data_IF_047958993790
#
_entry.id   IF_047958993790
#
_cell.length_a   1.000
_cell.length_b   1.000
_cell.length_c   1.000
_cell.angle_alpha   90.00
_cell.angle_beta   90.00
_cell.angle_gamma   90.00
#
_symmetry.space_group_name_H-M   'P 1'
#
loop_
_entity.id
_entity.type
_entity.pdbx_description
1 polymer ?
#
# COMPACT_ATOMS: atom_id res chain seq x y z
N UNK A 1 46.31 26.84 -8.10
CA UNK A 1 44.67 26.25 -8.50
C UNK A 1 44.60 24.79 -7.74
N UNK A 2 43.34 24.51 -6.74
CA UNK A 2 43.78 23.64 -6.32
C UNK A 2 42.48 22.70 -7.22
N UNK A 3 43.24 22.00 -7.57
CA UNK A 3 42.02 20.87 -8.54
C UNK A 3 41.07 19.86 -7.37
N UNK A 4 39.62 20.49 -7.48
CA UNK A 4 38.85 19.46 -6.85
C UNK A 4 38.70 18.04 -7.05
N UNK A 5 39.16 17.75 -6.31
CA UNK A 5 39.45 15.55 -6.29
C UNK A 5 37.56 15.54 -6.15
N UNK A 6 36.73 15.21 -7.53
CA UNK A 6 35.37 14.48 -7.03
C UNK A 6 35.54 13.33 -6.79
N UNK A 7 33.53 13.18 -6.46
CA UNK A 7 33.50 11.51 -5.79
C UNK A 7 33.97 10.64 -5.95
N UNK A 8 34.21 10.76 -7.75
CA UNK A 8 33.89 9.50 -8.81
C UNK A 8 35.88 9.17 -8.72
N UNK A 9 36.45 10.49 -8.40
CA UNK A 9 37.98 9.98 -8.26
C UNK A 9 38.44 9.48 -7.25
N UNK A 10 37.53 8.34 -5.64
CA UNK A 10 37.87 8.11 -4.52
C UNK A 10 38.47 6.38 -5.25
N UNK A 11 39.48 6.30 -4.77
CA UNK A 11 40.03 4.72 -4.81
C UNK A 11 38.57 3.65 -4.14
N UNK A 12 38.40 2.80 -5.02
CA UNK A 12 37.06 1.92 -4.24
C UNK A 12 37.18 1.18 -2.69
N UNK A 13 37.98 1.70 -2.23
CA UNK A 13 37.56 1.50 -0.57
C UNK A 13 37.17 2.59 0.11
N UNK A 14 37.64 4.00 -0.48
CA UNK A 14 36.95 4.98 -0.06
C UNK A 14 35.31 5.34 -0.39
N UNK A 15 35.07 4.29 -1.70
CA UNK A 15 33.51 4.84 -2.26
C UNK A 15 32.86 3.42 -1.14
N UNK A 16 33.29 2.43 -1.08
CA UNK A 16 32.71 1.59 -0.20
C UNK A 16 32.54 1.73 1.22
N UNK A 17 33.47 2.49 1.63
CA UNK A 17 33.45 3.64 3.22
C UNK A 17 32.19 4.50 3.03
N UNK A 18 32.37 4.77 2.09
CA UNK A 18 31.04 6.20 2.19
C UNK A 18 29.80 5.45 2.39
N UNK A 19 29.82 4.08 0.98
CA UNK A 19 28.61 3.76 1.33
C UNK A 19 27.64 3.09 2.98
N UNK A 20 28.92 3.12 3.92
CA UNK A 20 28.71 2.41 5.00
C UNK A 20 28.40 3.68 5.55
N UNK A 21 28.16 5.17 5.79
CA UNK A 21 27.85 6.39 6.36
C UNK A 21 26.21 6.72 6.49
N UNK A 22 25.90 6.36 5.50
CA UNK A 22 24.09 6.24 5.36
C UNK A 22 23.28 5.27 5.57
N UNK A 23 22.32 5.22 6.27
CA UNK A 23 21.24 4.39 7.12
C UNK A 23 21.12 2.79 5.99
N UNK A 24 21.53 1.87 6.47
CA UNK A 24 21.56 0.31 5.32
C UNK A 24 20.11 0.41 4.66
N UNK A 25 19.56 0.46 5.20
CA UNK A 25 17.64 0.10 4.62
C UNK A 25 17.18 1.56 4.03
N UNK A 26 18.54 2.43 3.72
CA UNK A 26 17.74 4.21 3.39
C UNK A 26 17.91 3.29 1.57
N UNK A 27 16.09 3.46 1.16
CA UNK A 27 16.48 2.80 0.07
C UNK A 27 16.96 4.20 -1.15
N UNK A 28 16.45 5.22 -0.94
CA UNK A 28 16.92 6.14 -1.91
C UNK A 28 17.89 6.50 -1.88
N UNK A 29 19.25 6.67 -0.97
CA UNK A 29 20.44 6.70 -0.59
C UNK A 29 20.70 5.92 -1.30
N UNK A 30 20.84 4.31 -1.09
CA UNK A 30 21.45 3.37 -1.68
C UNK A 30 20.83 3.10 -3.52
N UNK A 31 20.29 3.30 -3.76
CA UNK A 31 19.91 3.09 -5.16
C UNK A 31 20.59 4.86 -6.13
N UNK A 32 20.22 6.11 -5.17
CA UNK A 32 20.92 6.77 -5.91
C UNK A 32 22.46 6.71 -6.06
N UNK A 33 23.16 6.01 -4.98
CA UNK A 33 24.64 5.87 -4.79
C UNK A 33 24.86 4.60 -6.13
N UNK A 34 23.94 3.86 -6.35
CA UNK A 34 24.00 2.75 -7.17
C UNK A 34 24.35 3.08 -8.35
N UNK A 35 23.05 4.53 -8.70
CA UNK A 35 23.59 4.93 -10.32
C UNK A 35 24.37 5.98 -10.45
N UNK A 36 25.11 6.49 -9.42
CA UNK A 36 25.85 7.56 -9.74
C UNK A 36 27.02 6.91 -11.07
N UNK A 37 27.75 5.88 -10.62
CA UNK A 37 28.89 5.32 -11.74
C UNK A 37 28.69 3.68 -11.61
N UNK A 38 29.30 3.36 -12.74
CA UNK A 38 30.08 1.65 -12.77
C UNK A 38 30.50 1.03 -11.64
N UNK A 39 31.50 2.24 -10.98
CA UNK A 39 32.48 1.60 -9.54
C UNK A 39 31.39 1.32 -8.63
N UNK A 40 30.64 2.42 -8.29
CA UNK A 40 29.39 2.68 -7.33
C UNK A 40 28.54 1.25 -7.59
N UNK A 41 27.78 1.20 -8.75
CA UNK A 41 26.79 -0.30 -8.80
C UNK A 41 28.20 -1.43 -8.39
N UNK A 42 29.29 -1.67 -8.95
CA UNK A 42 30.12 -2.80 -8.58
C UNK A 42 30.35 -2.97 -6.99
N UNK A 43 29.57 -2.09 -5.93
CA UNK A 43 29.63 -1.91 -4.59
C UNK A 43 28.38 -2.87 -4.37
N UNK A 44 27.84 -3.33 -4.98
CA UNK A 44 26.59 -4.47 -5.16
C UNK A 44 26.61 -5.50 -6.16
N UNK A 45 26.76 -5.43 -7.07
CA UNK A 45 26.77 -6.16 -8.00
C UNK A 45 28.03 -7.20 -8.38
N UNK A 46 28.66 -7.25 -7.31
CA UNK A 46 30.11 -8.35 -7.22
C UNK A 46 29.76 -9.59 -6.66
N UNK A 47 28.33 -9.76 -5.69
CA UNK A 47 28.14 -10.83 -5.35
C UNK A 47 26.91 -12.07 -5.95
N UNK A 48 26.67 -13.13 -5.99
CA UNK A 48 26.01 -14.01 -5.93
C UNK A 48 24.47 -13.87 -5.56
N UNK A 49 24.54 -12.95 -4.44
CA UNK A 49 22.83 -12.24 -4.02
C UNK A 49 22.55 -10.96 -4.39
N UNK A 50 23.12 -10.36 -5.17
CA UNK A 50 22.40 -8.77 -5.33
C UNK A 50 21.30 -8.71 -5.59
N UNK A 51 20.18 -9.98 -6.05
CA UNK A 51 19.07 -9.72 -5.99
C UNK A 51 18.28 -9.72 -4.36
N UNK A 52 18.72 -10.63 -3.51
CA UNK A 52 18.61 -10.63 -2.53
C UNK A 52 18.77 -9.48 -1.15
N UNK A 53 20.00 -8.49 -1.83
CA UNK A 53 19.82 -7.49 -1.17
C UNK A 53 18.91 -6.24 -1.67
N UNK A 54 18.37 -6.77 -2.94
CA UNK A 54 17.31 -5.60 -3.44
C UNK A 54 16.21 -6.07 -2.89
N UNK A 55 15.83 -7.42 -2.64
CA UNK A 55 14.86 -7.51 -1.68
C UNK A 55 14.73 -7.50 -0.52
N UNK A 56 15.52 -7.66 0.12
CA UNK A 56 15.92 -6.94 1.90
C UNK A 56 15.38 -5.27 1.96
N UNK A 57 16.21 -4.54 0.96
CA UNK A 57 16.23 -3.61 0.67
C UNK A 57 14.69 -2.77 0.37
N UNK A 58 14.18 -3.56 -0.07
CA UNK A 58 12.70 -3.10 -0.54
C UNK A 58 11.57 -3.40 0.53
N UNK A 59 11.69 -4.90 0.86
CA UNK A 59 10.83 -5.33 2.40
C UNK A 59 11.26 -4.57 3.37
N UNK A 60 12.01 -4.02 3.68
CA UNK A 60 12.77 -3.17 4.64
C UNK A 60 12.02 -1.71 5.01
N UNK A 61 11.51 -1.03 4.00
CA UNK A 61 11.13 -0.12 3.46
C UNK A 61 9.83 -0.16 3.37
N UNK A 62 9.13 -1.84 3.74
CA UNK A 62 7.62 -1.91 3.33
C UNK A 62 6.97 -2.34 1.86
N UNK A 63 7.70 -2.35 1.30
CA UNK A 63 7.54 -3.34 -0.10
C UNK A 63 7.62 -4.64 -0.52
N UNK A 64 6.61 -4.71 -1.34
CA UNK A 64 6.49 -5.95 -1.52
C UNK A 64 6.83 -6.05 -3.01
N UNK A 65 7.06 -7.15 -3.79
CA UNK A 65 6.10 -7.68 -5.50
C UNK A 65 4.38 -8.00 -5.33
N UNK A 66 4.10 -7.83 -6.50
CA UNK A 66 3.06 -8.11 -6.36
C UNK A 66 2.52 -9.68 -7.10
N UNK A 67 1.28 -10.33 -7.27
CA UNK A 67 1.30 -11.08 -7.73
C UNK A 67 1.01 -11.13 -9.21
N UNK A 68 0.96 -9.88 -10.00
CA UNK A 68 0.70 -9.94 -11.37
C UNK A 68 2.24 -9.67 -12.29
N UNK A 69 3.33 -9.60 -10.99
CA UNK A 69 4.44 -9.46 -11.33
C UNK A 69 5.33 -10.86 -11.22
N UNK A 70 5.87 -10.57 -12.80
CA UNK A 70 6.74 -11.78 -13.37
C UNK A 70 7.78 -12.17 -12.38
N UNK A 71 8.06 -13.54 -12.30
CA UNK A 71 9.47 -14.08 -11.73
C UNK A 71 10.23 -13.84 -12.46
N UNK A 72 10.90 -12.73 -13.29
CA UNK A 72 11.93 -12.38 -13.76
C UNK A 72 13.10 -12.12 -12.92
N UNK A 73 14.21 -11.98 -13.40
CA UNK A 73 15.40 -12.05 -12.25
C UNK A 73 15.42 -10.78 -12.30
N UNK A 74 16.13 -9.97 -11.59
CA UNK A 74 16.64 -8.58 -11.30
C UNK A 74 15.61 -7.51 -10.75
N UNK A 75 14.11 -8.34 -10.18
CA UNK A 75 12.52 -7.67 -10.14
C UNK A 75 12.85 -6.67 -9.00
N UNK A 76 13.28 -7.44 -8.23
CA UNK A 76 13.79 -6.63 -6.94
C UNK A 76 14.73 -5.13 -7.30
N UNK A 77 15.06 -5.14 -7.67
CA UNK A 77 16.23 -3.98 -8.14
C UNK A 77 15.48 -2.98 -8.85
N UNK A 78 14.78 -3.17 -10.46
CA UNK A 78 13.63 -2.44 -10.52
C UNK A 78 13.06 -1.59 -9.99
N UNK A 79 12.19 -2.54 -8.81
CA UNK A 79 11.08 -2.15 -7.52
C UNK A 79 11.87 -1.30 -7.16
N UNK A 80 13.15 -1.13 -6.23
CA UNK A 80 13.95 -0.25 -5.91
C UNK A 80 13.89 1.04 -6.40
N UNK A 81 14.04 0.83 -7.87
CA UNK A 81 14.43 2.15 -8.91
C UNK A 81 13.15 2.97 -9.22
N UNK A 82 12.18 2.18 -9.53
CA UNK A 82 10.56 2.70 -9.93
C UNK A 82 10.39 3.43 -8.23
N UNK A 83 10.59 3.10 -7.12
CA UNK A 83 10.09 3.59 -5.91
C UNK A 83 10.87 4.48 -5.65
N UNK A 84 12.28 4.50 -5.44
CA UNK A 84 12.94 5.57 -5.30
C UNK A 84 12.87 6.75 -6.41
N UNK A 85 13.05 6.40 -7.47
CA UNK A 85 12.89 7.72 -8.60
C UNK A 85 11.18 8.30 -8.27
N UNK A 86 10.01 7.46 -7.94
CA UNK A 86 9.10 8.25 -7.72
C UNK A 86 8.50 8.80 -6.14
N UNK A 87 9.65 8.79 -5.29
CA UNK A 87 9.55 8.93 -3.80
C UNK A 87 9.92 10.77 -3.51
N UNK A 88 10.75 11.09 -4.44
CA UNK A 88 10.65 12.63 -4.87
C UNK A 88 9.69 13.07 -5.20
N UNK A 89 9.00 13.04 -6.01
CA UNK A 89 7.94 13.87 -6.48
C UNK A 89 6.31 13.22 -6.61
N UNK A 90 6.37 12.23 -5.63
CA UNK A 90 5.32 11.55 -5.19
C UNK A 90 4.44 12.60 -3.81
N UNK A 91 3.62 13.49 -4.33
CA UNK A 91 2.40 14.11 -3.55
C UNK A 91 1.04 13.65 -2.74
N UNK A 92 1.31 12.41 -2.94
CA UNK A 92 -0.23 11.41 -2.38
C UNK A 92 0.46 11.29 -1.12
N UNK A 93 -0.89 11.99 0.04
CA UNK A 93 -0.58 11.70 1.45
C UNK A 93 -0.61 11.02 1.85
N UNK A 94 0.67 10.91 2.84
CA UNK A 94 1.36 9.69 3.73
C UNK A 94 1.38 8.54 2.72
N UNK A 95 2.47 8.80 1.65
CA UNK A 95 3.41 8.17 0.43
C UNK A 95 4.27 8.84 0.34
N UNK A 96 5.43 8.45 -0.96
CA UNK A 96 6.63 9.14 -1.07
C UNK A 96 7.63 8.40 -0.56
N UNK A 97 8.60 9.35 -0.12
CA UNK A 97 9.46 9.30 1.03
C UNK A 97 9.43 9.22 2.63
N UNK A 98 7.93 10.13 2.85
CA UNK A 98 8.08 10.07 4.40
C UNK A 98 6.98 8.74 4.39
N UNK A 99 6.63 7.92 3.63
CA UNK A 99 6.47 6.68 3.96
C UNK A 99 7.35 5.48 3.85
N UNK A 100 8.44 5.71 2.89
CA UNK A 100 9.27 4.59 2.72
C UNK A 100 10.17 4.97 4.65
N UNK A 101 10.12 6.19 4.65
CA UNK A 101 10.99 6.48 6.17
C UNK A 101 10.43 6.04 7.25
N UNK A 102 9.11 5.99 6.91
CA UNK A 102 7.84 5.60 8.60
C UNK A 102 7.80 3.75 8.46
N UNK A 103 7.87 3.22 7.36
CA UNK A 103 8.02 1.88 7.25
C UNK A 103 9.21 0.89 7.61
N UNK A 104 10.36 1.93 7.74
CA UNK A 104 11.65 1.60 7.93
C UNK A 104 12.07 1.45 9.36
N UNK A 105 11.63 2.44 10.31
CA UNK A 105 11.42 2.63 11.67
C UNK A 105 11.13 1.42 12.91
N UNK A 106 9.47 0.79 12.33
CA UNK A 106 9.56 -0.59 12.94
C UNK A 106 11.06 -1.85 12.70
N UNK A 107 11.58 -1.37 11.54
CA UNK A 107 13.05 -2.56 11.58
C UNK A 107 14.27 -2.17 12.35
N UNK A 108 14.32 -0.51 12.46
CA UNK A 108 15.31 -0.15 13.71
C UNK A 108 15.01 -0.08 14.90
N UNK A 109 13.65 -0.22 15.39
CA UNK A 109 13.33 -0.37 17.09
C UNK A 109 13.38 -1.70 17.23
N UNK A 110 12.85 -3.07 16.56
CA UNK A 110 13.44 -4.53 16.81
C UNK A 110 14.96 -4.96 17.30
N UNK A 111 15.54 -3.81 17.25
CA UNK A 111 17.06 -4.19 17.93
C UNK A 111 18.00 -4.66 16.76
N UNK A 112 17.62 -4.30 15.96
CA UNK A 112 18.97 -4.69 14.28
C UNK A 112 20.21 -3.42 14.64
N UNK A 113 19.06 -2.48 15.27
CA UNK A 113 20.43 -0.47 14.92
C UNK A 113 21.21 -0.96 16.13
N UNK A 114 21.23 -1.94 17.15
CA UNK A 114 22.11 -2.16 18.32
C UNK A 114 23.02 -2.59 17.91
N UNK A 115 23.23 -3.24 16.89
CA UNK A 115 24.61 -4.09 16.10
C UNK A 115 25.02 -3.34 14.86
N UNK A 116 24.49 -2.23 14.58
CA UNK A 116 25.10 -1.85 13.05
C UNK A 116 26.74 -0.91 13.19
N UNK A 117 27.56 -0.71 14.06
CA UNK A 117 28.46 -0.10 14.29
C UNK A 117 29.36 -1.66 13.76
N UNK A 118 29.02 -3.20 13.39
CA UNK A 118 29.34 -3.86 12.73
C UNK A 118 29.07 -3.12 11.13
N UNK A 119 30.29 -2.91 10.67
CA UNK A 119 30.25 -2.59 9.28
C UNK A 119 29.40 -3.69 8.26
N UNK A 120 28.68 -3.49 7.29
CA UNK A 120 27.89 -4.26 6.62
C UNK A 120 29.08 -5.01 5.66
N UNK A 121 29.61 -6.04 6.40
CA UNK A 121 30.51 -6.85 5.98
C UNK A 121 29.82 -7.58 5.53
N UNK A 122 30.84 -8.80 4.44
CA UNK A 122 29.88 -10.18 3.83
C UNK A 122 28.92 -10.71 5.40
N UNK A 123 29.74 -10.40 6.57
CA UNK A 123 29.45 -11.54 7.99
C UNK A 123 28.42 -11.11 8.39
N UNK A 124 27.71 -9.80 8.54
CA UNK A 124 26.33 -8.96 8.88
C UNK A 124 25.55 -9.53 7.91
N UNK A 125 25.63 -9.98 6.45
CA UNK A 125 24.74 -9.95 5.30
C UNK A 125 24.74 -11.87 5.37
N UNK A 126 26.07 -12.58 5.58
CA UNK A 126 26.04 -14.17 6.24
C UNK A 126 25.38 -14.70 7.80
N UNK A 127 25.27 -13.96 8.55
CA UNK A 127 24.53 -14.07 9.37
C UNK A 127 23.19 -13.34 9.14
N UNK A 128 23.04 -12.75 8.53
CA UNK A 128 21.52 -12.32 8.19
C UNK A 128 21.00 -13.48 7.23
N UNK A 129 21.71 -13.76 6.61
CA UNK A 129 21.51 -14.95 5.16
C UNK A 129 21.00 -16.54 6.16
N UNK A 130 22.25 -16.87 7.42
CA UNK A 130 21.81 -17.84 8.05
C UNK A 130 20.91 -17.81 8.96
N UNK A 131 20.25 -16.55 9.28
CA UNK A 131 18.88 -16.48 9.43
C UNK A 131 17.77 -15.87 8.90
N UNK A 132 17.93 -15.22 7.91
CA UNK A 132 17.13 -14.82 6.86
C UNK A 132 16.55 -16.05 5.82
N UNK A 133 17.81 -16.98 5.65
CA UNK A 133 17.30 -17.95 4.36
C UNK A 133 16.52 -19.49 5.36
N UNK A 134 16.13 -19.53 6.33
CA UNK A 134 15.28 -21.00 6.98
C UNK A 134 14.48 -20.25 7.90
N UNK A 135 14.55 -19.16 9.03
CA UNK A 135 13.88 -18.87 10.48
C UNK A 135 13.09 -17.28 10.31
N UNK A 136 13.74 -16.60 9.67
CA UNK A 136 12.83 -15.55 9.26
C UNK A 136 11.35 -15.47 9.12
N UNK A 137 10.48 -15.81 9.47
CA UNK A 137 9.43 -16.16 9.81
C UNK A 137 9.25 -14.12 10.36
N UNK A 138 8.88 -13.19 9.88
CA UNK A 138 8.61 -11.82 10.57
C UNK A 138 8.63 -12.15 12.06
N UNK A 139 9.24 -11.07 13.05
CA UNK A 139 9.06 -11.16 14.66
C UNK A 139 7.37 -11.31 14.34
N UNK A 140 6.20 -11.05 13.74
CA UNK A 140 4.91 -11.60 13.72
C UNK A 140 4.82 -12.41 12.36
N UNK A 141 5.42 -13.02 11.84
CA UNK A 141 5.12 -14.17 10.86
C UNK A 141 4.69 -15.31 11.70
N UNK A 142 3.60 -15.99 11.69
CA UNK A 142 3.27 -16.68 13.02
C UNK A 142 3.99 -17.84 12.55
N UNK A 143 4.80 -18.42 12.74
CA UNK A 143 4.98 -19.72 13.04
C UNK A 143 3.82 -20.46 13.29
N UNK A 144 3.21 -21.60 13.29
CA UNK A 144 1.91 -22.45 13.29
C UNK A 144 2.20 -23.04 14.48
N UNK A 145 3.36 -22.52 15.82
CA UNK A 145 3.86 -22.94 16.80
C UNK A 145 2.65 -23.10 18.02
N UNK A 146 2.70 -23.55 18.83
CA UNK A 146 1.30 -23.80 19.53
C UNK A 146 0.73 -22.31 20.55
N UNK A 147 0.52 -21.64 19.65
CA UNK A 147 -0.98 -21.45 20.65
C UNK A 147 -0.25 -20.00 21.53
N UNK A 148 0.28 -19.10 21.36
CA UNK A 148 0.46 -17.79 21.97
C UNK A 148 -0.37 -17.03 21.53
N UNK A 149 -1.49 -16.40 22.01
CA UNK A 149 -2.38 -15.82 22.12
C UNK A 149 -1.64 -14.01 22.11
N UNK A 150 -0.65 -13.70 20.77
CA UNK A 150 0.00 -12.69 20.27
C UNK A 150 -1.53 -11.90 19.62
N UNK A 151 -2.11 -10.97 20.73
CA UNK A 151 -3.02 -10.23 20.75
C UNK A 151 -2.09 -9.26 20.21
N UNK A 152 -1.43 -9.16 18.96
CA UNK A 152 -0.95 -7.84 18.59
C UNK A 152 -1.72 -7.44 17.09
N UNK A 153 -2.46 -6.12 17.29
CA UNK A 153 -3.31 -5.28 16.49
C UNK A 153 -2.15 -5.44 14.78
N UNK A 154 -2.90 -5.83 13.81
CA UNK A 154 -2.05 -5.69 12.52
C UNK A 154 -2.28 -3.99 12.00
N UNK A 155 -1.12 -3.63 12.13
CA UNK A 155 -1.61 -1.88 12.05
C UNK A 155 -1.52 -1.73 10.57
N UNK A 156 -3.07 -1.43 9.88
CA UNK A 156 -3.43 -1.38 8.78
C UNK A 156 -2.13 -0.05 7.90
N UNK A 157 -1.81 0.03 6.83
CA UNK A 157 -1.32 0.95 5.72
C UNK A 157 -2.30 2.01 5.74
N UNK A 158 -1.99 3.04 6.12
CA UNK A 158 -2.79 4.37 6.24
C UNK A 158 -3.34 5.28 5.00
N UNK A 159 -2.19 4.41 3.52
CA UNK A 159 -2.76 4.64 2.32
C UNK A 159 -3.71 4.05 1.88
N UNK A 160 -4.12 2.92 2.46
CA UNK A 160 -5.75 2.30 2.21
C UNK A 160 -6.45 3.62 2.41
N UNK A 161 -6.70 4.25 3.42
CA UNK A 161 -7.48 5.34 3.48
C UNK A 161 -7.64 6.34 2.62
N UNK A 162 -6.63 6.61 1.90
CA UNK A 162 -6.70 7.21 0.37
C UNK A 162 -6.83 6.62 -0.81
N UNK A 163 -7.50 5.43 -0.80
CA UNK A 163 -8.04 5.04 -1.97
C UNK A 163 -9.33 4.93 -2.53
N UNK A 164 -10.05 5.19 -3.65
CA UNK A 164 -10.80 5.65 -3.75
C UNK A 164 -11.03 4.72 -5.34
N UNK A 165 -12.71 4.78 -5.44
CA UNK A 165 -12.89 4.33 -6.64
C UNK A 165 -13.81 5.23 -7.52
N UNK A 166 -13.50 5.17 -9.47
CA UNK A 166 -14.05 5.60 -10.49
C UNK A 166 -15.46 5.15 -10.55
N UNK A 167 -16.69 5.97 -10.58
CA UNK A 167 -17.62 5.17 -11.53
C UNK A 167 -16.97 4.95 -12.49
N UNK A 168 -17.97 4.03 -13.32
CA UNK A 168 -17.66 3.62 -15.21
C UNK A 168 -18.93 4.23 -15.45
N UNK A 169 -18.92 5.79 -16.43
CA UNK A 169 -20.10 5.94 -17.28
C UNK A 169 -20.84 5.05 -17.64
N UNK A 170 -21.96 5.10 -17.38
CA UNK A 170 -23.20 4.28 -17.94
C UNK A 170 -22.81 3.89 -19.57
N UNK A 171 -22.64 2.58 -20.23
CA UNK A 171 -22.63 2.63 -21.65
C UNK A 171 -21.09 1.61 -21.69
N UNK A 172 -20.15 1.82 -21.14
CA UNK A 172 -18.77 1.76 -21.40
C UNK A 172 -19.02 0.53 -20.43
N UNK A 173 -18.27 -0.56 -20.65
CA UNK A 173 -17.95 -1.73 -20.23
C UNK A 173 -16.37 -1.51 -18.97
N UNK A 174 -16.56 -1.12 -18.20
CA UNK A 174 -15.57 -1.12 -17.09
C UNK A 174 -14.36 -1.99 -17.89
N UNK A 175 -13.20 -1.21 -18.34
CA UNK A 175 -11.96 -1.68 -18.61
C UNK A 175 -11.42 -2.00 -16.96
N UNK A 176 -10.52 -3.52 -16.72
CA UNK A 176 -10.58 -3.66 -15.46
C UNK A 176 -9.47 -3.02 -14.72
N UNK A 177 -8.88 -1.78 -15.76
CA UNK A 177 -7.88 -1.34 -14.79
C UNK A 177 -7.87 -0.10 -13.93
N UNK A 178 -8.70 0.31 -14.55
CA UNK A 178 -9.29 1.54 -13.76
C UNK A 178 -9.97 2.23 -13.33
N UNK A 179 -10.26 1.02 -12.23
CA UNK A 179 -11.46 1.46 -11.00
C UNK A 179 -11.35 1.96 -9.45
N UNK A 180 -9.58 1.99 -9.54
CA UNK A 180 -9.10 2.90 -8.18
C UNK A 180 -7.99 3.64 -8.83
N UNK A 181 -7.80 4.66 -8.03
CA UNK A 181 -7.04 5.72 -8.18
C UNK A 181 -6.61 6.40 -6.78
N UNK A 182 -5.48 6.85 -6.46
CA UNK A 182 -5.31 7.77 -4.61
C UNK A 182 -5.94 8.76 -5.11
N UNK A 183 -6.41 9.31 -3.63
CA UNK A 183 -6.94 10.82 -3.41
C UNK A 183 -6.31 11.17 -2.80
N UNK A 184 -5.90 12.35 -3.22
CA UNK A 184 -5.20 13.84 -2.18
C UNK A 184 -6.27 13.68 -0.69
N UNK A 185 -5.38 14.40 0.31
CA UNK A 185 -6.07 14.42 1.98
C UNK A 185 -7.23 14.70 2.01
N UNK A 186 -7.62 15.97 1.42
CA UNK A 186 -8.30 16.63 1.68
C UNK A 186 -9.81 17.44 0.44
N UNK A 187 -9.77 16.11 -0.53
CA UNK A 187 -10.76 16.48 -1.74
C UNK A 187 -12.73 15.80 -1.36
N UNK A 188 -13.10 17.31 -1.33
CA UNK A 188 -14.67 16.99 -1.39
C UNK A 188 -15.35 15.89 -2.42
N UNK A 189 -16.24 15.57 -2.54
CA UNK A 189 -16.82 14.69 -3.84
C UNK A 189 -16.79 15.34 -5.39
N UNK A 190 -17.45 16.46 -4.90
CA UNK A 190 -17.36 17.79 -6.07
C UNK A 190 -16.35 17.99 -7.23
N UNK A 191 -15.39 17.57 -6.70
CA UNK A 191 -14.06 17.55 -7.55
C UNK A 191 -14.12 16.36 -9.20
N UNK A 192 -15.08 16.79 -10.24
CA UNK A 192 -15.25 16.21 -11.41
C UNK A 192 -13.98 15.54 -12.12
N UNK A 193 -13.18 16.29 -11.84
CA UNK A 193 -11.95 15.80 -12.70
C UNK A 193 -10.68 15.66 -12.41
N UNK A 194 -10.40 14.65 -11.75
CA UNK A 194 -8.84 14.33 -10.97
C UNK A 194 -7.94 13.77 -12.34
N UNK A 195 -6.91 13.93 -12.37
CA UNK A 195 -5.76 12.83 -12.89
C UNK A 195 -5.39 11.85 -11.95
N UNK A 196 -6.15 11.61 -11.04
CA UNK A 196 -5.32 10.76 -10.13
C UNK A 196 -4.88 9.67 -10.51
N UNK A 197 -3.17 9.33 -10.15
CA UNK A 197 -2.37 8.35 -10.15
C UNK A 197 -3.53 7.16 -10.03
N UNK A 198 -3.68 6.17 -11.26
CA UNK A 198 -4.17 4.91 -11.16
C UNK A 198 -3.49 3.95 -9.71
N UNK A 199 -3.49 3.41 -8.78
CA UNK A 199 -3.55 2.57 -8.13
C UNK A 199 -2.55 2.01 -8.74
N UNK A 200 -2.34 0.82 -9.31
CA UNK A 200 -1.90 -0.16 -9.73
C UNK A 200 -0.48 0.91 -10.97
N UNK A 201 -0.32 1.92 -10.97
CA UNK A 201 0.73 2.84 -11.77
C UNK A 201 1.59 3.20 -10.56
N UNK A 202 1.17 3.62 -9.43
CA UNK A 202 1.70 3.76 -8.64
C UNK A 202 2.85 2.95 -7.88
N UNK A 203 3.83 3.46 -7.78
CA UNK A 203 5.14 1.73 -7.35
C UNK A 203 5.24 1.92 -5.93
N UNK A 204 5.18 2.86 -5.29
CA UNK A 204 5.37 2.64 -3.86
C UNK A 204 4.10 2.10 -3.72
N UNK A 205 2.68 3.35 -3.60
CA UNK A 205 1.02 2.55 -3.19
C UNK A 205 1.40 0.80 -3.30
N UNK A 206 0.77 0.34 -4.63
CA UNK A 206 0.79 -0.54 -4.98
C UNK A 206 1.07 -1.73 -4.59
N UNK A 207 2.90 -1.65 -3.95
CA UNK A 207 3.96 -2.11 -3.83
C UNK A 207 4.07 -2.20 -2.14
N UNK A 208 3.17 -1.10 -1.33
CA UNK A 208 3.13 -1.37 -0.11
C UNK A 208 2.42 -2.37 0.79
N UNK A 209 3.30 -2.95 1.64
CA UNK A 209 2.62 -3.79 2.47
C UNK A 209 1.08 -3.19 2.62
N UNK A 210 -0.17 -4.02 3.02
CA UNK A 210 -1.08 -4.01 3.19
C UNK A 210 -1.34 -3.62 4.85
N UNK A 211 -0.13 -4.50 5.29
CA UNK A 211 -0.31 -4.39 6.75
C UNK A 211 1.27 -4.39 7.50
N UNK A 212 1.71 -4.07 8.60
CA UNK A 212 2.41 -4.47 9.31
C UNK A 212 2.17 -5.04 11.09
N UNK A 213 2.87 -6.12 11.27
CA UNK A 213 3.88 -6.87 9.95
C UNK A 213 3.08 -7.13 8.66
N UNK A 214 3.85 -7.32 8.09
CA UNK A 214 2.99 -8.14 6.27
C UNK A 214 2.58 -9.71 6.65
N UNK A 215 1.41 -10.17 6.44
CA UNK A 215 0.99 -11.31 5.79
C UNK A 215 0.78 -11.64 4.74
N UNK A 216 0.79 -12.97 4.75
CA UNK A 216 0.71 -13.86 3.36
C UNK A 216 -0.53 -13.95 2.46
N UNK A 217 -1.95 -14.20 3.62
CA UNK A 217 -3.00 -14.79 3.18
C UNK A 217 -3.76 -13.53 4.27
N UNK A 218 -4.86 -13.25 3.23
CA UNK A 218 -5.72 -12.82 4.11
C UNK A 218 -7.31 -13.03 3.40
N UNK A 219 -8.59 -13.38 4.26
CA UNK A 219 -9.97 -13.64 3.91
C UNK A 219 -10.72 -12.54 4.55
N UNK A 220 -11.51 -11.97 3.79
CA UNK A 220 -13.00 -11.04 4.14
C UNK A 220 -13.90 -11.69 4.38
N UNK A 221 -14.72 -12.14 5.98
CA UNK A 221 -15.73 -12.53 5.78
C UNK A 221 -17.00 -11.88 5.74
N UNK A 222 -16.65 -10.22 5.86
CA UNK A 222 -17.47 -9.36 5.83
C UNK A 222 -18.58 -9.04 4.28
N UNK A 223 -18.90 -8.44 4.15
CA UNK A 223 -19.49 -7.89 3.02
C UNK A 223 -19.16 -7.52 1.90
N UNK A 224 -17.58 -7.56 2.55
CA UNK A 224 -16.63 -7.54 1.52
C UNK A 224 -15.78 -8.81 1.30
N UNK A 225 -16.52 -10.02 0.94
CA UNK A 225 -15.84 -11.50 1.09
C UNK A 225 -15.09 -11.61 -0.51
N UNK A 226 -13.77 -11.47 0.01
CA UNK A 226 -12.40 -11.29 -0.82
C UNK A 226 -11.24 -12.67 0.00
N UNK A 227 -10.54 -13.11 -0.60
CA UNK A 227 -9.53 -14.12 -0.32
C UNK A 227 -8.16 -13.16 -0.80
N UNK A 228 -6.96 -12.66 -0.59
CA UNK A 228 -5.74 -12.62 -1.45
C UNK A 228 -4.74 -13.78 -0.57
N UNK A 229 -3.74 -14.36 -1.28
CA UNK A 229 -3.08 -14.77 -1.50
C UNK A 229 -1.51 -13.94 -1.81
N UNK A 230 -0.24 -13.69 -1.16
CA UNK A 230 0.95 -13.45 -1.26
C UNK A 230 1.97 -14.06 -0.51
N UNK A 231 2.82 -15.20 -1.38
CA UNK A 231 4.19 -15.40 -0.45
C UNK A 231 5.08 -14.15 0.30
N UNK A 232 5.19 -13.17 -0.32
CA UNK A 232 6.04 -12.14 -0.05
C UNK A 232 5.22 -11.23 0.61
N UNK A 233 4.48 -11.13 1.16
CA UNK A 233 3.18 -10.26 2.01
C UNK A 233 2.51 -9.52 1.16
N UNK A 234 1.05 -9.45 1.56
CA UNK A 234 -0.18 -8.86 0.66
C UNK A 234 0.06 -7.46 1.01
N UNK A 235 0.10 -6.89 -0.62
CA UNK A 235 0.02 -5.62 -0.78
C UNK A 235 -1.21 -4.81 -1.13
N UNK A 236 -1.09 -3.36 -1.06
CA UNK A 236 -2.51 -2.82 -1.13
C UNK A 236 -3.16 -2.95 -2.39
N UNK A 237 -2.30 -3.68 -3.23
CA UNK A 237 -2.79 -3.97 -4.75
C UNK A 237 -3.70 -5.01 -4.55
N UNK A 238 -3.33 -6.06 -3.90
CA UNK A 238 -3.67 -7.74 -3.63
C UNK A 238 -4.90 -7.20 -3.01
N UNK A 239 -5.20 -6.54 -1.71
CA UNK A 239 -6.69 -6.01 -1.31
C UNK A 239 -7.52 -5.34 -2.20
N UNK A 240 -6.85 -5.04 -3.04
CA UNK A 240 -7.60 -3.76 -4.52
C UNK A 240 -8.01 -4.99 -4.99
N UNK A 241 -7.48 -5.79 -5.49
CA UNK A 241 -7.78 -7.19 -6.66
C UNK A 241 -7.95 -7.95 -6.12
N UNK A 242 -8.54 -8.05 -4.81
CA UNK A 242 -8.94 -9.21 -3.81
C UNK A 242 -10.70 -8.09 -4.09
N UNK A 243 -10.90 -7.17 -3.58
CA UNK A 243 -12.18 -6.13 -3.31
C UNK A 243 -12.94 -6.00 -4.76
N UNK A 244 -12.15 -5.87 -6.17
CA UNK A 244 -12.62 -5.65 -7.24
C UNK A 244 -14.05 -6.49 -7.88
N UNK A 245 -13.95 -7.86 -7.28
CA UNK A 245 -14.95 -8.34 -8.07
C UNK A 245 -16.59 -8.34 -7.11
N UNK A 246 -16.39 -7.24 -6.03
CA UNK A 246 -17.14 -6.96 -4.91
C UNK A 246 -17.96 -5.81 -4.92
N UNK A 247 -16.66 -4.61 -5.63
CA UNK A 247 -16.98 -3.25 -5.92
C UNK A 247 -18.27 -3.34 -7.36
N UNK A 248 -18.31 -4.04 -7.92
CA UNK A 248 -19.98 -3.99 -9.07
C UNK A 248 -20.80 -4.72 -9.11
N UNK A 249 -20.64 -5.34 -7.61
CA UNK A 249 -22.20 -6.42 -7.07
C UNK A 249 -23.00 -5.33 -6.74
N UNK A 250 -24.35 -5.23 -7.16
CA UNK A 250 -25.41 -4.68 -6.32
C UNK A 250 -25.19 -4.87 -4.92
N UNK A 251 -25.27 -3.44 -4.05
CA UNK A 251 -25.89 -3.60 -2.87
C UNK A 251 -27.33 -3.96 -2.45
N UNK A 252 -27.47 -4.82 -1.53
CA UNK A 252 -28.86 -5.12 -1.41
C UNK A 252 -29.25 -3.81 0.22
N UNK A 253 -30.24 -4.07 0.13
CA UNK A 253 -30.65 -3.32 1.48
C UNK A 253 -30.46 -3.71 2.67
N UNK A 254 -30.29 -5.25 2.68
CA UNK A 254 -29.51 -5.61 3.86
C UNK A 254 -27.65 -5.63 4.35
N UNK A 255 -27.32 -5.38 2.76
CA UNK A 255 -26.08 -5.04 3.04
C UNK A 255 -25.55 -3.84 3.08
N UNK A 256 -26.87 -3.07 2.68
CA UNK A 256 -26.71 -1.13 2.89
C UNK A 256 -26.92 -0.97 4.54
N UNK A 257 -28.00 -1.63 5.20
CA UNK A 257 -27.60 -1.44 6.62
C UNK A 257 -26.36 -2.20 7.50
N UNK A 258 -26.05 -3.33 6.80
CA UNK A 258 -24.99 -3.45 7.62
C UNK A 258 -23.99 -2.36 7.55
N UNK A 259 -23.63 -1.79 6.45
CA UNK A 259 -22.63 -0.91 6.00
C UNK A 259 -22.74 0.23 6.62
N UNK A 260 -23.80 0.90 7.06
CA UNK A 260 -24.26 2.23 8.30
C UNK A 260 -23.54 1.85 9.52
N UNK A 261 -24.02 0.40 10.32
CA UNK A 261 -23.37 -0.31 11.28
C UNK A 261 -22.18 -0.13 11.26
N UNK A 262 -21.28 -0.23 10.14
CA UNK A 262 -19.89 -0.08 10.04
C UNK A 262 -18.93 1.00 10.51
N UNK A 263 -20.15 1.92 10.59
CA UNK A 263 -19.41 3.38 10.21
C UNK A 263 -19.40 3.85 11.79
N UNK A 264 -18.63 4.54 12.64
CA UNK A 264 -18.91 5.14 13.89
C UNK A 264 -19.61 6.04 14.01
N UNK A 265 -20.73 6.90 13.33
CA UNK A 265 -21.95 7.95 13.45
C UNK A 265 -22.16 7.67 11.87
N UNK A 266 -23.34 7.30 12.03
CA UNK A 266 -24.14 6.37 10.78
C UNK A 266 -25.32 7.36 10.41
N UNK A 267 -25.18 8.56 11.46
CA UNK A 267 -26.19 9.93 11.10
C UNK A 267 -25.76 11.08 10.57
N UNK A 268 -24.06 11.16 10.58
CA UNK A 268 -23.69 11.82 9.82
C UNK A 268 -23.24 11.84 8.45
N UNK A 269 -23.25 10.25 7.85
CA UNK A 269 -23.01 10.06 6.71
C UNK A 269 -24.11 11.14 5.74
N UNK A 270 -25.25 10.87 5.74
CA UNK A 270 -26.18 11.41 4.83
C UNK A 270 -27.28 12.60 5.59
N UNK A 271 -27.08 13.68 4.76
CA UNK A 271 -28.43 14.56 5.54
C UNK A 271 -29.12 14.23 6.24
N UNK A 272 -29.94 14.34 7.32
CA UNK A 272 -31.52 14.18 7.84
C UNK A 272 -32.34 14.50 6.82
N UNK A 273 -32.04 15.06 6.27
CA UNK A 273 -33.01 15.43 5.51
C UNK A 273 -33.45 14.19 4.02
N UNK A 274 -32.37 13.33 4.13
CA UNK A 274 -32.50 12.15 3.23
C UNK A 274 -33.10 10.97 3.37
N UNK A 275 -34.15 10.58 2.76
CA UNK A 275 -35.51 9.54 3.20
C UNK A 275 -34.43 8.25 2.93
N UNK A 276 -34.77 7.21 4.24
CA UNK A 276 -33.67 6.19 3.72
C UNK A 276 -32.98 5.53 2.72
N UNK A 277 -34.60 5.26 2.05
CA UNK A 277 -34.49 5.06 0.21
C UNK A 277 -33.80 5.52 -0.43
N UNK A 278 -33.63 6.84 -0.69
CA UNK A 278 -32.49 7.74 -1.44
C UNK A 278 -30.77 7.65 -0.98
N UNK A 279 -30.91 7.42 0.43
CA UNK A 279 -29.60 6.99 0.83
C UNK A 279 -29.25 5.62 0.84
N UNK A 280 -30.23 5.01 0.40
CA UNK A 280 -30.12 3.21 -0.43
C UNK A 280 -29.64 3.30 -1.58
N UNK A 281 -30.71 4.00 -2.42
CA UNK A 281 -30.37 4.35 -4.18
C UNK A 281 -29.43 5.18 -4.26
N UNK A 282 -28.39 5.62 -2.95
CA UNK A 282 -27.29 6.28 -3.86
C UNK A 282 -25.97 5.74 -3.39
N UNK A 283 -26.24 4.29 -3.18
CA UNK A 283 -25.12 2.84 -2.60
C UNK A 283 -25.97 1.86 -3.85
N UNK A 284 -26.05 2.22 -4.62
CA UNK A 284 -26.34 0.95 -5.94
C UNK A 284 -25.71 -0.41 -5.82
N UNK A 285 -24.27 0.24 -5.51
CA UNK A 285 -23.13 -0.58 -5.90
C UNK A 285 -22.05 -0.65 -4.75
N UNK A 286 -21.42 -1.83 -4.12
CA UNK A 286 -19.92 -1.81 -2.74
C UNK A 286 -19.29 -0.59 -2.94
N UNK A 287 -19.12 -0.44 -4.45
CA UNK A 287 -18.18 0.72 -4.92
C UNK A 287 -18.55 2.34 -4.24
N UNK A 288 -19.82 2.69 -4.60
CA UNK A 288 -20.40 3.75 -4.09
C UNK A 288 -20.64 4.23 -2.88
N UNK A 289 -20.61 3.28 -1.92
CA UNK A 289 -20.02 3.29 -0.60
C UNK A 289 -18.83 4.30 -0.20
N UNK A 290 -17.75 3.59 -0.92
CA UNK A 290 -16.24 3.93 -0.72
C UNK A 290 -16.67 5.89 -1.55
N UNK A 291 -17.66 6.25 -2.23
CA UNK A 291 -17.16 7.81 -2.48
C UNK A 291 -17.94 8.59 -1.12
N UNK A 292 -18.98 8.38 -0.39
CA UNK A 292 -19.57 8.48 0.78
C UNK A 292 -18.75 8.69 2.03
N UNK A 293 -18.09 7.60 1.70
CA UNK A 293 -17.16 7.25 3.42
C UNK A 293 -15.85 7.41 2.94
N UNK A 294 -15.13 7.59 3.39
CA UNK A 294 -13.42 7.38 4.31
C UNK A 294 -12.86 6.40 5.13
N UNK A 295 -12.35 5.46 4.53
CA UNK A 295 -12.10 4.42 5.26
C UNK A 295 -11.44 4.91 6.39
N UNK A 296 -11.15 5.06 7.46
CA UNK A 296 -10.31 4.91 8.28
C UNK A 296 -9.61 4.66 9.10
N UNK A 297 -9.92 3.31 9.50
CA UNK A 297 -9.62 2.23 9.97
C UNK A 297 -9.25 0.94 9.31
N UNK A 298 -8.65 0.56 9.01
CA UNK A 298 -8.33 -1.60 8.78
C UNK A 298 -8.05 -2.26 9.88
N UNK A 299 -8.65 -2.58 11.16
CA UNK A 299 -7.99 -3.80 12.00
C UNK A 299 -8.35 -5.01 11.61
N UNK A 300 -7.88 -5.86 11.87
CA UNK A 300 -7.61 -7.39 11.52
C UNK A 300 -7.70 -7.80 12.86
N UNK A 301 -8.91 -8.98 12.63
CA UNK A 301 -9.27 -10.08 13.87
C UNK A 301 -8.91 -11.44 13.51
N UNK A 302 -8.33 -12.00 14.05
CA UNK A 302 -8.64 -14.03 13.53
C UNK A 302 -9.81 -14.09 13.58
N UNK A 303 -10.24 -14.29 12.20
CA UNK A 303 -11.33 -15.18 12.19
C UNK A 303 -11.34 -16.35 11.74
N UNK A 304 -12.28 -17.70 12.10
CA UNK A 304 -12.11 -18.95 11.54
C UNK A 304 -10.99 -19.62 10.27
N UNK A 305 -11.55 -18.63 9.39
CA UNK A 305 -10.43 -18.75 8.51
C UNK A 305 -9.00 -18.23 7.92
N UNK A 306 -8.70 -17.33 8.86
CA UNK A 306 -7.75 -16.28 8.97
C UNK A 306 -8.01 -14.99 9.51
N UNK A 307 -7.23 -14.25 8.94
CA UNK A 307 -7.16 -12.72 9.30
C UNK A 307 -7.96 -11.88 8.30
N UNK A 308 -9.07 -11.30 9.06
CA UNK A 308 -10.67 -11.05 8.85
C UNK A 308 -9.51 -9.32 9.02
N UNK A 309 -10.16 -8.59 8.24
CA UNK A 309 -10.27 -7.29 7.91
C UNK A 309 -11.68 -6.67 8.94
N UNK A 310 -11.46 -6.00 9.00
CA UNK A 310 -12.77 -4.99 9.83
C UNK A 310 -12.53 -3.91 9.52
N UNK A 311 -13.36 -2.98 9.02
CA UNK A 311 -13.21 -1.73 8.17
C UNK A 311 -14.21 -0.92 8.99
N UNK A 312 -13.54 0.17 9.55
CA UNK A 312 -14.28 1.32 10.00
C UNK A 312 -14.21 2.42 9.00
N UNK A 313 -15.79 3.05 9.15
CA UNK A 313 -15.92 4.70 8.07
C UNK A 313 -15.70 5.46 8.96
N UNK A 314 -15.57 6.70 8.23
CA UNK A 314 -15.98 7.74 8.58
C UNK A 314 -16.94 8.64 7.48
N UNK A 315 -17.45 9.73 7.53
CA UNK A 315 -18.77 10.02 6.74
C UNK A 315 -17.37 11.23 5.82
N UNK A 316 -17.83 11.61 4.65
CA UNK A 316 -17.53 12.52 3.68
C UNK A 316 -18.34 13.69 4.08
N UNK A 317 -17.58 14.89 3.77
CA UNK A 317 -19.30 16.18 3.22
C UNK A 317 -19.51 15.66 2.12
N UNK A 318 -21.22 15.40 2.59
CA UNK A 318 -21.83 15.09 1.10
C UNK A 318 -22.42 16.72 0.73
N UNK A 319 -22.78 16.66 -1.01
CA UNK A 319 -23.23 17.56 -1.51
C UNK A 319 -24.61 17.63 -0.68
N UNK A 320 -25.55 18.91 -1.00
CA UNK A 320 -26.65 19.12 -0.17
C UNK A 320 -27.53 18.12 -0.95
N UNK A 321 -27.75 18.08 -2.10
CA UNK A 321 -28.77 17.07 -2.83
C UNK A 321 -28.23 15.44 -3.21
N UNK A 322 -28.72 14.27 -3.51
CA UNK A 322 -28.34 13.10 -3.79
C UNK A 322 -27.79 13.46 -5.29
N UNK A 323 -28.13 13.46 -6.58
CA UNK A 323 -27.93 14.05 -7.54
C UNK A 323 -26.53 14.54 -8.04
N UNK A 324 -26.25 15.01 -6.73
CA UNK A 324 -24.31 15.31 -7.38
C UNK A 324 -23.79 14.68 -6.67
N UNK A 325 -24.06 13.47 -6.33
CA UNK A 325 -22.88 12.34 -5.68
C UNK A 325 -22.88 11.34 -7.38
N UNK A 326 -21.70 11.56 -8.26
CA UNK A 326 -21.53 11.06 -9.35
C UNK A 326 -22.36 9.82 -9.43
N UNK A 327 -22.61 9.21 -10.53
CA UNK A 327 -23.58 8.15 -10.58
C UNK A 327 -25.02 8.02 -9.92
N UNK A 328 -25.31 8.69 -9.57
CA UNK A 328 -26.99 9.32 -9.17
C UNK A 328 -27.00 9.42 -10.35
N UNK A 329 -26.58 9.50 -11.25
CA UNK A 329 -27.41 10.24 -12.81
C UNK A 329 -28.52 9.49 -13.13
N UNK A 330 -29.67 9.98 -12.84
CA UNK A 330 -30.63 9.36 -13.87
C UNK A 330 -30.38 10.54 -15.15
N UNK A 331 -30.13 9.43 -16.35
CA UNK A 331 -30.18 9.62 -17.69
C UNK A 331 -31.50 9.65 -17.60
N UNK A 332 -32.26 9.47 -16.71
CA UNK A 332 -33.68 9.37 -17.04
C UNK A 332 -34.60 10.59 -16.85
N UNK A 333 -34.07 11.78 -16.14
CA UNK A 333 -35.36 13.55 -16.23
C UNK A 333 -34.54 14.42 -17.20
N UNK A 334 -35.22 13.86 -18.20
CA UNK A 334 -35.62 15.07 -19.14
C UNK A 334 -37.02 14.22 -20.05
N UNK A 335 -37.78 14.82 -20.33
CA UNK A 335 -38.66 15.00 -21.34
C UNK A 335 -39.52 16.80 -21.62
N UNK A 336 -38.89 17.37 -20.85
CA UNK A 336 -39.56 18.90 -21.48
C UNK A 336 -39.80 20.18 -19.88
N UNK A 337 -38.34 20.65 -21.20
CA UNK A 337 -38.40 22.44 -21.21
C UNK A 337 -37.89 22.62 -22.69
#
# INVERSE_FOLDING_TARGET
>A
MTERIGLLDFPNELLRYIKTLWHPFDLTANVCYYLLTDRTAACFDGRAETDKFWELMCRANGLSVTNEDSLEPNRWRQIAYDCARHAWSCEVPECGMHRLESNREPYLDTGMSRRSDVVLSGALMESARTRWSSDWVYPGAIRRGPRAELDHNLDSNPVLAHIAFRTTFVNQHPYIFDTAYIRPRDQTIVQEFWPGTELHSHPIVSRSFAMFPPVATISSDSIFHFSSVNAHGITVLDIFNGMRTILGQPTTFKEFRILLDMTDEPEQIFPDTWPIYECASAVEQTRDWFKIVKTTEISFGKGNEGWCPKYTFAHRELPERPQFIDGLSSEDMDPGL
#
